data_IF_644550913454
#
_entry.id   IF_644550913454
#
_cell.length_a   1.000
_cell.length_b   1.000
_cell.length_c   1.000
_cell.angle_alpha   90.00
_cell.angle_beta   90.00
_cell.angle_gamma   90.00
#
_symmetry.space_group_name_H-M   'P 1'
#
loop_
_entity.id
_entity.type
_entity.pdbx_description
1 polymer ?
#
# COMPACT_ATOMS: atom_id res chain seq x y z
N UNK A 1 6.23 -30.82 5.49
CA UNK A 1 6.12 -30.19 4.25
C UNK A 1 6.31 -28.64 3.84
N UNK A 2 5.35 -27.87 3.78
CA UNK A 2 5.88 -26.22 3.82
C UNK A 2 6.94 -25.86 4.19
N UNK A 3 7.34 -25.97 5.77
CA UNK A 3 8.28 -25.30 6.35
C UNK A 3 9.74 -25.94 5.69
N UNK A 4 9.97 -27.37 5.96
CA UNK A 4 11.14 -28.13 4.88
C UNK A 4 11.45 -27.21 3.10
N UNK A 5 10.23 -27.21 2.98
CA UNK A 5 10.29 -26.51 1.55
C UNK A 5 10.84 -25.15 1.50
N UNK A 6 10.94 -24.35 2.49
CA UNK A 6 11.29 -23.24 3.22
C UNK A 6 12.37 -23.23 3.55
N UNK A 7 13.13 -24.63 4.29
CA UNK A 7 14.37 -24.51 4.34
C UNK A 7 14.88 -25.12 3.36
N UNK A 8 14.40 -26.07 2.41
CA UNK A 8 15.46 -26.43 1.03
C UNK A 8 15.88 -25.28 0.54
N UNK A 9 14.33 -24.62 0.14
CA UNK A 9 14.70 -23.75 -0.56
C UNK A 9 14.84 -22.19 -0.93
N UNK A 10 15.23 -21.53 0.40
CA UNK A 10 15.13 -20.26 1.29
C UNK A 10 14.76 -18.55 0.52
N UNK A 11 15.38 -18.74 -1.01
CA UNK A 11 15.08 -17.84 -1.64
C UNK A 11 14.38 -18.24 -2.57
N UNK A 12 13.94 -19.10 -3.18
CA UNK A 12 12.79 -19.08 -3.69
C UNK A 12 11.18 -19.03 -2.78
N UNK A 13 11.36 -19.82 -1.49
CA UNK A 13 10.15 -19.61 -0.56
C UNK A 13 9.73 -18.51 -0.37
N UNK A 14 10.96 -17.63 -0.18
CA UNK A 14 10.86 -16.34 0.48
C UNK A 14 9.88 -15.10 -0.67
N UNK A 15 10.56 -15.73 -1.82
CA UNK A 15 9.93 -14.65 -2.85
C UNK A 15 8.43 -15.64 -3.18
N UNK A 16 8.39 -16.38 -3.43
CA UNK A 16 6.85 -16.58 -3.74
C UNK A 16 5.62 -16.41 -2.19
N UNK A 17 6.60 -16.49 -0.96
CA UNK A 17 5.39 -16.22 -0.30
C UNK A 17 5.48 -14.80 -0.42
N UNK A 18 6.17 -13.59 -0.28
CA UNK A 18 5.78 -12.12 -0.57
C UNK A 18 5.30 -11.91 -1.49
N UNK A 19 5.08 -12.86 -2.93
CA UNK A 19 4.13 -12.31 -3.81
C UNK A 19 2.51 -12.66 -3.45
N UNK A 20 2.32 -14.11 -2.69
CA UNK A 20 1.13 -14.33 -2.21
C UNK A 20 0.47 -13.29 -1.65
N UNK A 21 1.70 -12.90 -0.22
CA UNK A 21 0.95 -12.05 0.71
C UNK A 21 0.82 -10.43 0.33
N UNK A 22 1.80 -10.30 -0.75
CA UNK A 22 1.28 -9.09 -1.56
C UNK A 22 0.13 -8.77 -2.65
N UNK A 23 -0.50 -10.04 -3.03
CA UNK A 23 -1.49 -10.31 -3.80
C UNK A 23 -3.02 -10.20 -3.14
N UNK A 24 -2.65 -10.73 -1.94
CA UNK A 24 -3.80 -10.67 -0.98
C UNK A 24 -3.89 -9.49 -0.59
N UNK A 25 -3.23 -8.80 0.04
CA UNK A 25 -3.30 -7.44 0.38
C UNK A 25 -3.84 -6.91 -0.66
N UNK A 26 -2.92 -6.55 -1.80
CA UNK A 26 -3.64 -5.97 -3.28
C UNK A 26 -5.18 -6.12 -3.51
N UNK A 27 -5.56 -7.76 -3.75
CA UNK A 27 -7.07 -7.74 -3.49
C UNK A 27 -8.04 -7.33 -2.35
N UNK A 28 -7.39 -7.27 -1.50
CA UNK A 28 -8.36 -6.96 0.12
C UNK A 28 -8.38 -5.10 -0.33
N UNK A 29 -7.37 -4.56 -0.70
CA UNK A 29 -7.49 -3.20 -0.70
C UNK A 29 -8.17 -2.57 -2.13
N UNK A 30 -8.28 -3.75 -3.14
CA UNK A 30 -9.17 -3.08 -4.22
C UNK A 30 -10.78 -3.70 -3.91
N UNK A 31 -10.79 -4.98 -2.97
CA UNK A 31 -12.59 -4.81 -2.45
C UNK A 31 -13.02 -3.88 -1.40
N UNK A 32 -11.88 -3.65 -0.37
CA UNK A 32 -12.36 -2.69 1.05
C UNK A 32 -11.99 -1.08 0.28
N UNK A 33 -11.35 -0.89 -0.51
CA UNK A 33 -11.26 0.45 -1.26
C UNK A 33 -12.01 0.86 -2.14
N UNK A 34 -13.10 1.99 -2.34
CA UNK A 34 -13.77 2.20 -2.88
C UNK A 34 -12.89 2.99 -4.07
N UNK A 35 -12.65 2.53 -5.69
CA UNK A 35 -11.86 2.97 -6.41
C UNK A 35 -12.48 4.36 -6.79
N UNK A 36 -13.21 4.26 -7.18
CA UNK A 36 -14.01 5.53 -7.86
C UNK A 36 -13.70 6.65 -7.09
N UNK A 37 -14.37 6.48 -6.16
CA UNK A 37 -14.03 7.82 -4.67
C UNK A 37 -12.92 8.05 -4.92
N UNK A 38 -12.10 7.41 -4.64
CA UNK A 38 -10.53 7.62 -4.64
C UNK A 38 -9.48 8.16 -5.58
N UNK A 39 -10.19 8.09 -7.30
CA UNK A 39 -9.74 8.97 -8.13
C UNK A 39 -10.67 10.27 -7.98
N UNK A 40 -11.70 10.13 -7.46
CA UNK A 40 -12.16 11.70 -7.81
C UNK A 40 -11.42 12.35 -6.58
N UNK A 41 -10.95 11.92 -5.62
CA UNK A 41 -10.19 12.61 -4.82
C UNK A 41 -9.00 13.07 -5.37
N UNK A 42 -8.25 12.07 -6.02
CA UNK A 42 -7.10 12.30 -6.22
C UNK A 42 -7.18 13.84 -7.49
N UNK A 43 -7.88 13.45 -8.00
CA UNK A 43 -8.24 14.75 -9.11
C UNK A 43 -9.36 16.17 -8.51
N UNK A 44 -9.67 16.07 -7.51
CA UNK A 44 -9.92 17.14 -6.73
C UNK A 44 -8.53 17.56 -6.16
N UNK A 45 -8.00 16.66 -5.59
CA UNK A 45 -5.95 17.37 -4.71
C UNK A 45 -5.70 17.78 -6.05
N UNK A 46 -5.97 17.45 -7.41
CA UNK A 46 -4.81 17.81 -8.54
C UNK A 46 -5.52 19.14 -8.76
N UNK A 47 -6.68 19.52 -8.91
CA UNK A 47 -7.49 20.56 -8.87
C UNK A 47 -7.39 21.46 -7.71
N UNK A 48 -7.46 21.36 -7.02
CA UNK A 48 -7.04 21.94 -5.53
C UNK A 48 -5.21 22.74 -6.26
N UNK A 49 -4.46 22.24 -5.95
CA UNK A 49 -3.32 22.32 -6.27
C UNK A 49 -2.80 23.59 -7.75
N UNK A 50 -4.10 23.26 -8.76
CA UNK A 50 -3.98 24.28 -9.66
C UNK A 50 -4.47 25.48 -9.27
N UNK A 51 -5.55 25.78 -8.30
CA UNK A 51 -6.07 26.65 -7.80
C UNK A 51 -5.69 27.71 -7.07
N UNK A 52 -4.53 26.84 -6.48
CA UNK A 52 -3.55 27.34 -5.67
C UNK A 52 -2.36 27.89 -6.28
N UNK A 53 -1.74 27.27 -7.14
CA UNK A 53 -1.28 28.16 -8.01
C UNK A 53 -1.61 29.34 -8.98
N UNK A 54 -3.10 29.27 -8.89
CA UNK A 54 -3.53 30.64 -9.91
C UNK A 54 -3.79 31.38 -8.46
N UNK A 55 -3.66 31.62 -7.43
CA UNK A 55 -4.13 32.11 -5.91
C UNK A 55 -3.57 33.53 -5.89
N UNK A 56 -2.60 33.56 -6.74
CA UNK A 56 -1.46 34.94 -6.58
C UNK A 56 -2.04 35.74 -5.41
N UNK A 57 -1.53 36.01 -4.40
CA UNK A 57 -1.58 36.95 -3.23
C UNK A 57 -2.74 37.14 -2.91
N UNK A 58 -4.16 36.49 -3.51
CA UNK A 58 -5.68 36.22 -2.42
C UNK A 58 -5.68 34.60 -1.39
N UNK A 59 -5.21 35.87 -0.17
CA UNK A 59 -5.29 35.09 1.15
C UNK A 59 -6.37 34.57 1.40
N UNK A 60 -7.09 34.79 1.07
CA UNK A 60 -8.93 34.44 1.49
C UNK A 60 -8.97 33.08 0.76
N UNK A 61 -8.76 32.96 -0.56
CA UNK A 61 -8.96 32.20 -1.73
C UNK A 61 -7.87 30.96 -1.20
N UNK A 62 -6.57 31.53 -1.14
CA UNK A 62 -5.79 30.21 -0.75
C UNK A 62 -6.21 29.64 0.49
N UNK A 63 -6.58 30.51 1.55
CA UNK A 63 -7.39 29.67 3.28
C UNK A 63 -8.77 28.87 2.35
N UNK A 64 -9.47 28.77 1.60
CA UNK A 64 -11.09 28.56 0.90
C UNK A 64 -9.88 26.75 0.59
N UNK A 65 -9.46 27.19 -0.66
CA UNK A 65 -8.55 25.73 -1.49
C UNK A 65 -7.67 24.99 -0.11
N UNK A 66 -7.27 25.84 0.63
CA UNK A 66 -6.27 25.06 1.75
C UNK A 66 -7.29 24.09 2.68
N UNK A 67 -8.93 24.11 2.52
CA UNK A 67 -9.36 24.47 3.52
C UNK A 67 -10.30 22.70 2.91
N UNK A 68 -10.26 23.02 1.66
CA UNK A 68 -10.81 21.69 0.58
C UNK A 68 -9.91 20.64 0.51
N UNK A 69 -8.69 20.91 0.39
CA UNK A 69 -7.39 20.11 0.18
C UNK A 69 -7.46 19.12 1.63
N UNK A 70 -7.37 19.75 2.50
CA UNK A 70 -7.32 19.32 3.94
C UNK A 70 -8.64 18.54 4.42
N UNK A 71 -9.81 18.92 3.70
CA UNK A 71 -11.15 17.93 3.75
C UNK A 71 -10.78 16.91 2.88
N UNK A 72 -10.80 17.07 1.91
CA UNK A 72 -10.22 15.85 0.53
C UNK A 72 -9.03 15.02 1.17
N UNK A 73 -7.87 15.61 1.80
CA UNK A 73 -6.61 14.72 2.43
C UNK A 73 -7.61 14.01 3.28
N UNK A 74 -8.37 13.86 4.47
CA UNK A 74 -8.87 13.77 5.61
C UNK A 74 -10.17 12.22 4.70
N UNK A 75 -10.70 12.93 3.77
CA UNK A 75 -11.66 11.91 3.32
C UNK A 75 -10.65 10.64 2.90
N UNK A 76 -9.71 10.83 1.97
CA UNK A 76 -8.93 9.71 1.68
C UNK A 76 -8.09 9.15 2.69
N UNK A 77 -7.92 9.62 3.78
CA UNK A 77 -6.91 8.82 4.71
C UNK A 77 -8.27 7.98 5.62
N UNK A 78 -10.09 8.07 5.68
CA UNK A 78 -10.95 7.67 5.99
C UNK A 78 -10.67 6.30 5.14
N UNK A 79 -10.54 6.62 3.39
CA UNK A 79 -10.60 5.57 2.40
C UNK A 79 -9.56 4.88 2.81
N UNK A 80 -8.53 4.77 3.25
CA UNK A 80 -7.31 4.00 3.24
C UNK A 80 -6.92 3.21 4.25
N UNK A 81 -7.34 4.41 5.60
CA UNK A 81 -7.42 3.57 6.80
C UNK A 81 -7.58 2.26 6.88
N UNK A 82 -8.98 2.28 6.93
CA UNK A 82 -9.96 0.89 6.69
C UNK A 82 -9.33 -0.39 6.14
N UNK A 83 -8.59 -0.46 4.87
CA UNK A 83 -7.52 -1.37 4.30
C UNK A 83 -6.57 -1.16 5.34
N UNK A 84 -5.97 -0.43 5.70
CA UNK A 84 -4.77 -0.52 6.08
C UNK A 84 -5.10 -1.27 7.78
N UNK A 85 -5.61 -0.70 8.20
CA UNK A 85 -5.80 -1.38 9.69
C UNK A 85 -5.87 -3.33 9.16
N UNK A 86 -6.92 -3.56 8.74
CA UNK A 86 -7.48 -5.14 7.89
C UNK A 86 -5.86 -5.52 7.70
N UNK A 87 -5.28 -4.82 6.60
CA UNK A 87 -4.00 -5.49 6.26
C UNK A 87 -2.84 -5.20 7.19
N UNK A 88 -2.82 -4.59 7.97
CA UNK A 88 -1.31 -4.76 8.87
C UNK A 88 -1.47 -5.32 9.68
N UNK A 89 -2.94 -6.01 10.49
CA UNK A 89 -2.82 -7.18 11.72
C UNK A 89 -2.39 -8.64 11.40
N UNK A 90 -2.88 -8.89 10.15
CA UNK A 90 -2.59 -9.90 9.66
C UNK A 90 -1.49 -10.06 9.10
N UNK A 91 -0.27 -9.22 8.64
CA UNK A 91 0.71 -8.61 8.05
C UNK A 91 1.62 -8.98 9.18
N UNK A 92 1.11 -8.44 10.67
CA UNK A 92 2.44 -8.56 11.35
C UNK A 92 2.41 -10.03 11.68
N UNK A 93 1.41 -10.91 12.02
CA UNK A 93 1.49 -12.27 12.47
C UNK A 93 1.79 -12.86 11.51
N UNK A 94 1.85 -12.56 10.10
CA UNK A 94 2.67 -13.64 8.80
C UNK A 94 4.54 -13.23 9.08
N UNK A 95 4.52 -11.74 9.20
CA UNK A 95 5.80 -11.53 9.65
C UNK A 95 6.41 -12.15 10.64
N UNK A 96 5.66 -12.05 11.70
CA UNK A 96 6.74 -13.00 12.92
C UNK A 96 6.65 -14.72 12.54
N UNK A 97 5.97 -15.22 12.30
CA UNK A 97 6.28 -16.26 11.91
C UNK A 97 7.40 -16.48 10.54
N UNK A 98 7.00 -15.57 9.50
CA UNK A 98 8.25 -15.71 8.52
C UNK A 98 9.56 -15.46 8.85
N UNK A 99 9.92 -14.68 10.11
CA UNK A 99 11.34 -13.86 10.61
C UNK A 99 11.54 -15.04 11.37
N UNK A 100 10.83 -15.76 12.21
CA UNK A 100 11.06 -17.37 13.28
C UNK A 100 11.88 -18.01 11.91
N UNK A 101 11.30 -18.47 10.86
CA UNK A 101 12.09 -19.45 10.14
C UNK A 101 13.37 -18.58 9.33
N UNK A 102 13.38 -17.95 9.04
CA UNK A 102 14.47 -17.18 8.45
C UNK A 102 15.17 -16.64 8.33
N UNK A 103 15.47 -15.81 9.86
CA UNK A 103 16.11 -15.44 10.47
C UNK A 103 17.93 -16.34 10.52
N UNK A 104 17.49 -17.84 10.74
CA UNK A 104 18.64 -18.75 10.65
C UNK A 104 19.42 -18.74 9.57
N UNK A 105 18.62 -19.38 8.63
CA UNK A 105 18.55 -19.77 7.50
C UNK A 105 19.17 -19.01 6.28
N UNK A 106 18.60 -17.60 6.08
CA UNK A 106 19.19 -16.61 4.96
C UNK A 106 18.87 -15.89 5.58
N UNK A 107 20.67 -14.90 5.86
CA UNK A 107 21.38 -13.48 5.78
C UNK A 107 20.53 -12.61 5.25
N UNK A 108 19.90 -11.57 5.72
CA UNK A 108 19.04 -10.59 4.23
C UNK A 108 17.93 -10.98 4.16
N UNK A 109 17.19 -11.94 4.74
CA UNK A 109 15.60 -12.50 4.32
C UNK A 109 14.81 -11.20 3.69
N UNK A 110 14.63 -9.73 4.85
CA UNK A 110 14.45 -9.49 4.53
C UNK A 110 14.07 -8.17 3.54
N UNK A 111 14.96 -8.04 2.68
CA UNK A 111 15.95 -6.90 1.51
C UNK A 111 14.64 -8.03 0.55
N UNK A 112 15.15 -9.41 0.31
CA UNK A 112 14.25 -10.35 -0.66
C UNK A 112 12.71 -10.58 -0.60
N UNK A 113 12.34 -10.19 1.00
CA UNK A 113 11.00 -9.78 1.11
C UNK A 113 10.32 -8.85 0.69
N UNK A 114 11.04 -7.91 0.58
CA UNK A 114 10.97 -6.52 1.05
C UNK A 114 11.02 -6.19 -0.73
N UNK A 115 12.01 -6.43 -1.43
CA UNK A 115 12.52 -6.10 -2.23
C UNK A 115 10.97 -6.90 -3.85
N UNK A 116 11.27 -8.35 -3.28
CA UNK A 116 10.17 -8.87 -4.01
C UNK A 116 8.31 -8.46 -3.95
N UNK A 117 8.38 -8.08 -2.42
CA UNK A 117 6.73 -7.49 -2.36
C UNK A 117 6.87 -5.83 -3.15
N UNK A 118 7.57 -5.42 -3.01
CA UNK A 118 7.63 -3.62 -3.65
C UNK A 118 7.44 -4.30 -5.30
N UNK A 119 8.29 -5.22 -6.13
CA UNK A 119 8.16 -5.64 -7.09
C UNK A 119 6.73 -5.82 -7.64
N UNK A 120 6.29 -7.20 -6.72
CA UNK A 120 4.63 -7.52 -7.00
C UNK A 120 4.17 -6.53 -6.89
N UNK A 121 4.04 -5.69 -5.83
CA UNK A 121 2.88 -4.93 -5.52
C UNK A 121 3.04 -3.80 -6.99
N UNK A 122 3.72 -3.27 -7.34
CA UNK A 122 3.77 -2.14 -8.42
C UNK A 122 3.30 -2.87 -9.68
N UNK A 123 3.75 -4.50 -10.23
CA UNK A 123 3.13 -5.19 -11.25
C UNK A 123 1.80 -5.66 -10.77
N UNK A 124 1.14 -5.61 -9.76
CA UNK A 124 0.03 -6.48 -9.16
C UNK A 124 -1.17 -5.37 -9.35
N UNK A 125 -0.72 -3.90 -8.51
CA UNK A 125 -1.27 -2.61 -8.72
C UNK A 125 -1.93 -2.17 -10.45
N UNK A 126 -1.16 -2.73 -10.95
CA UNK A 126 -1.40 -2.06 -12.38
C UNK A 126 -1.93 -2.84 -13.26
N UNK A 127 -1.71 -4.39 -13.03
CA UNK A 127 -2.79 -5.41 -13.55
C UNK A 127 -4.25 -4.98 -13.22
N UNK A 128 -4.48 -5.24 -11.46
CA UNK A 128 -5.77 -5.20 -11.10
C UNK A 128 -6.40 -3.75 -10.87
N UNK A 129 -5.55 -2.73 -11.63
CA UNK A 129 -5.98 -1.40 -11.49
C UNK A 129 -6.47 -0.57 -10.43
N UNK A 130 -5.87 -0.83 -9.46
CA UNK A 130 -6.06 -0.47 -8.14
C UNK A 130 -5.05 0.84 -8.02
N UNK A 131 -6.06 1.89 -7.05
CA UNK A 131 -5.54 3.79 -7.35
C UNK A 131 -4.88 3.90 -5.87
#
# INVERSE_FOLDING_TARGET
MIKEWMITNPKLSVVTISFLITLAMTLVTKYYTNQNRMKELKDIQKACNIKLKNAEGDTEKIKEVQKELMDCSLELMKHSMKPMLFTFLPLIILFWWIRNIYIDILAGWIWWYIGAGIISSIVLRKVLKVV
#
